data_IF_552517537499
#
_entry.id   IF_552517537499
#
_cell.length_a   1.000
_cell.length_b   1.000
_cell.length_c   1.000
_cell.angle_alpha   90.00
_cell.angle_beta   90.00
_cell.angle_gamma   90.00
#
_symmetry.space_group_name_H-M   'P 1'
#
loop_
_entity.id
_entity.type
_entity.pdbx_description
1 polymer ?
#
# COMPACT_ATOMS: atom_id res chain seq x y z
N UNK A 1 32.90 -35.55 -9.33
CA UNK A 1 32.56 -34.37 -9.79
C UNK A 1 31.22 -34.76 -9.57
N UNK A 2 30.49 -34.69 -8.78
CA UNK A 2 28.82 -34.51 -8.39
C UNK A 2 28.54 -33.05 -7.51
N UNK A 3 28.03 -31.77 -7.86
CA UNK A 3 27.66 -30.57 -8.08
C UNK A 3 26.69 -30.42 -6.87
N UNK A 4 26.70 -30.03 -5.55
CA UNK A 4 25.64 -29.85 -4.64
C UNK A 4 25.27 -28.55 -4.80
N UNK A 5 23.38 -28.50 -5.05
CA UNK A 5 22.79 -27.35 -5.53
C UNK A 5 22.85 -26.71 -4.33
N UNK A 6 22.82 -25.54 -4.47
CA UNK A 6 23.32 -24.23 -3.91
C UNK A 6 22.04 -23.82 -3.14
N UNK A 7 21.46 -23.94 -1.64
CA UNK A 7 20.46 -23.43 -0.74
C UNK A 7 19.92 -22.26 -0.53
N UNK A 8 20.77 -21.28 -1.74
CA UNK A 8 20.71 -19.92 -1.15
C UNK A 8 19.07 -19.17 -2.02
N UNK A 9 18.30 -19.76 -2.91
CA UNK A 9 17.68 -19.05 -3.88
C UNK A 9 16.31 -19.01 -2.62
N UNK A 10 15.94 -20.18 -1.75
CA UNK A 10 14.87 -19.90 -1.35
C UNK A 10 14.51 -19.28 -0.26
N UNK A 11 15.36 -18.18 0.68
CA UNK A 11 15.78 -17.51 1.78
C UNK A 11 15.02 -15.91 1.05
N UNK A 12 15.19 -16.01 -0.26
CA UNK A 12 14.94 -14.06 -0.97
C UNK A 12 13.44 -14.25 -1.00
N UNK A 13 13.21 -15.43 -1.77
CA UNK A 13 11.38 -15.38 -1.73
C UNK A 13 10.60 -15.28 -0.51
N UNK A 14 11.16 -15.95 0.77
CA UNK A 14 10.25 -15.46 2.13
C UNK A 14 10.80 -14.49 2.73
N UNK A 15 11.79 -13.51 2.37
CA UNK A 15 11.47 -12.46 2.62
C UNK A 15 10.85 -11.07 1.73
N UNK A 16 10.38 -11.61 0.86
CA UNK A 16 9.46 -10.62 -0.07
C UNK A 16 8.06 -11.19 0.30
N UNK A 17 7.73 -11.88 1.04
CA UNK A 17 5.86 -12.40 1.84
C UNK A 17 6.42 -11.31 3.12
N UNK A 18 7.56 -11.61 3.91
CA UNK A 18 7.16 -10.91 5.01
C UNK A 18 7.28 -9.72 4.83
N UNK A 19 7.36 -8.62 3.70
CA UNK A 19 7.52 -6.99 3.62
C UNK A 19 6.06 -6.72 3.18
N UNK A 20 5.22 -8.04 2.19
CA UNK A 20 3.74 -8.05 2.31
C UNK A 20 2.68 -8.17 3.65
N UNK A 21 3.51 -8.87 4.25
CA UNK A 21 2.77 -8.75 5.96
C UNK A 21 2.47 -7.61 6.46
N UNK A 22 3.55 -6.34 6.16
CA UNK A 22 3.19 -5.32 7.10
C UNK A 22 2.35 -4.38 6.79
N UNK A 23 1.43 -4.46 8.35
CA UNK A 23 -0.04 -3.26 7.79
C UNK A 23 0.21 -1.82 6.72
N UNK A 24 1.25 -1.47 6.97
CA UNK A 24 1.56 -0.74 6.01
C UNK A 24 1.35 -0.99 4.58
N UNK A 25 1.89 -2.22 3.94
CA UNK A 25 1.66 -2.61 2.61
C UNK A 25 0.30 -2.74 2.40
N UNK A 26 -0.56 -3.52 3.45
CA UNK A 26 -1.54 -4.03 3.00
C UNK A 26 -2.67 -2.35 3.05
N UNK A 27 -2.61 -1.67 3.96
CA UNK A 27 -3.45 -0.56 4.17
C UNK A 27 -2.72 0.56 2.70
N UNK A 28 -1.78 0.34 2.56
CA UNK A 28 -1.46 1.32 1.13
C UNK A 28 -2.02 0.66 0.03
N UNK A 29 -2.05 -0.28 -0.31
CA UNK A 29 -2.63 -1.22 -1.08
C UNK A 29 -4.15 -1.11 -1.18
N UNK A 30 -4.57 -1.19 -0.21
CA UNK A 30 -6.49 -0.82 -0.44
C UNK A 30 -6.60 0.29 -0.82
N UNK A 31 -5.92 1.36 -0.06
CA UNK A 31 -6.27 3.17 -0.75
C UNK A 31 -5.85 2.81 -2.14
N UNK A 32 -4.32 2.57 -2.28
CA UNK A 32 -4.22 2.51 -3.64
C UNK A 32 -5.44 2.19 -4.58
N UNK A 33 -5.57 0.98 -4.83
CA UNK A 33 -6.95 0.60 -5.50
C UNK A 33 -8.07 1.13 -5.16
N UNK A 34 -8.48 1.53 -4.07
CA UNK A 34 -9.79 2.61 -4.37
C UNK A 34 -9.56 3.98 -5.04
N UNK A 35 -8.54 4.72 -4.97
CA UNK A 35 -8.29 5.93 -5.98
C UNK A 35 -8.19 5.25 -6.57
N UNK A 36 -7.27 4.00 -7.02
CA UNK A 36 -7.44 3.87 -9.13
C UNK A 36 -8.86 3.53 -9.01
N UNK A 37 -9.42 2.72 -8.77
CA UNK A 37 -11.16 2.17 -8.76
C UNK A 37 -11.99 4.04 -9.31
N UNK A 38 -12.16 4.71 -8.63
CA UNK A 38 -12.66 5.90 -8.37
C UNK A 38 -12.64 6.67 -9.53
N UNK A 39 -10.54 6.85 -9.68
CA UNK A 39 -10.04 7.55 -10.57
C UNK A 39 -10.29 6.94 -12.19
N UNK A 40 -10.74 5.32 -12.23
CA UNK A 40 -10.89 4.84 -13.85
C UNK A 40 -12.22 5.37 -14.02
N UNK A 41 -12.89 4.89 -12.51
CA UNK A 41 -15.26 5.33 -12.83
C UNK A 41 -14.96 7.10 -13.42
N UNK A 42 -14.41 7.47 -13.06
CA UNK A 42 -14.38 9.10 -12.90
C UNK A 42 -14.39 9.63 -14.73
N UNK A 43 -13.00 8.45 -15.16
CA UNK A 43 -12.12 8.72 -16.67
C UNK A 43 -13.29 8.04 -17.24
N UNK A 44 -14.12 7.09 -16.80
CA UNK A 44 -14.96 6.18 -17.63
C UNK A 44 -16.54 6.80 -17.77
N UNK A 45 -16.60 7.51 -17.07
CA UNK A 45 -18.18 8.13 -16.92
C UNK A 45 -17.99 9.92 -17.96
N UNK A 46 -17.03 10.34 -17.51
CA UNK A 46 -16.30 11.14 -18.22
C UNK A 46 -16.66 10.77 -20.08
N UNK A 47 -15.78 10.03 -20.52
CA UNK A 47 -15.66 9.94 -21.48
C UNK A 47 -17.51 9.51 -22.09
N UNK A 48 -17.86 8.53 -21.18
CA UNK A 48 -19.73 7.99 -21.42
C UNK A 48 -20.39 9.40 -21.77
N UNK A 49 -20.42 10.47 -21.01
CA UNK A 49 -20.95 11.75 -20.35
C UNK A 49 -20.84 12.91 -21.83
N UNK A 50 -19.62 13.32 -22.80
CA UNK A 50 -18.68 13.88 -23.80
C UNK A 50 -19.58 13.35 -25.05
N UNK A 51 -19.43 12.17 -25.03
CA UNK A 51 -20.70 11.81 -26.18
C UNK A 51 -22.03 11.84 -26.29
N UNK A 52 -22.36 12.00 -25.46
CA UNK A 52 -24.19 12.19 -25.71
C UNK A 52 -24.04 13.28 -25.58
N UNK A 53 -23.91 14.48 -24.77
CA UNK A 53 -24.25 16.06 -24.95
C UNK A 53 -23.50 16.84 -26.21
N UNK A 54 -22.74 16.57 -26.80
CA UNK A 54 -22.28 17.33 -27.71
C UNK A 54 -22.72 16.75 -29.00
N UNK A 55 -23.68 15.42 -29.08
CA UNK A 55 -24.36 14.87 -30.52
C UNK A 55 -25.36 15.24 -30.58
N UNK A 56 -26.38 15.40 -29.42
CA UNK A 56 -27.69 15.49 -29.68
C UNK A 56 -28.03 17.07 -29.86
N UNK A 57 -27.06 18.07 -29.34
CA UNK A 57 -27.60 19.50 -29.39
C UNK A 57 -26.80 19.88 -31.01
N UNK A 58 -25.87 19.03 -31.85
CA UNK A 58 -25.36 19.53 -32.96
C UNK A 58 -26.41 18.99 -34.19
N UNK A 59 -27.18 17.52 -33.85
CA UNK A 59 -27.77 16.78 -34.68
C UNK A 59 -29.26 17.65 -34.38
N UNK A 60 -29.79 18.36 -33.72
CA UNK A 60 -30.91 19.54 -34.15
C UNK A 60 -30.51 20.37 -34.36
N UNK A 61 -29.36 21.07 -34.47
CA UNK A 61 -29.15 22.31 -35.14
C UNK A 61 -29.04 21.66 -36.52
N UNK A 62 -28.26 20.70 -36.78
CA UNK A 62 -28.16 20.17 -38.19
C UNK A 62 -29.85 19.85 -38.62
N UNK A 63 -30.41 19.42 -38.31
CA UNK A 63 -32.12 19.16 -38.51
C UNK A 63 -32.71 20.72 -39.10
N UNK A 64 -32.63 21.83 -38.19
CA UNK A 64 -32.94 22.99 -38.31
C UNK A 64 -32.53 23.31 -39.26
N UNK A 65 -31.18 23.46 -39.94
CA UNK A 65 -30.69 23.94 -40.71
C UNK A 65 -30.84 23.00 -42.17
N UNK A 66 -30.91 21.92 -42.03
CA UNK A 66 -31.47 20.96 -43.34
C UNK A 66 -32.96 21.64 -43.90
N UNK A 67 -33.75 21.71 -42.47
CA UNK A 67 -35.39 22.40 -42.88
C UNK A 67 -35.34 23.62 -43.89
N UNK A 68 -34.64 24.52 -43.27
CA UNK A 68 -34.20 26.13 -43.76
C UNK A 68 -34.06 25.75 -44.88
N UNK A 69 -32.93 24.82 -45.65
CA UNK A 69 -32.43 25.27 -46.43
C UNK A 69 -33.41 24.86 -47.32
N UNK A 70 -34.08 23.30 -47.40
CA UNK A 70 -35.16 23.23 -47.78
C UNK A 70 -36.35 23.83 -47.99
N UNK A 71 -36.61 24.58 -47.72
CA UNK A 71 -37.91 25.50 -47.01
C UNK A 71 -37.26 27.08 -48.41
N UNK A 72 -36.04 27.45 -48.17
CA UNK A 72 -35.38 28.65 -49.00
C UNK A 72 -35.41 28.09 -51.01
N UNK A 73 -34.69 26.98 -50.64
CA UNK A 73 -34.73 26.63 -52.08
C UNK A 73 -36.08 26.01 -52.82
N UNK A 74 -37.20 25.77 -52.02
CA UNK A 74 -38.56 25.65 -52.50
C UNK A 74 -38.93 26.56 -52.77
N UNK A 75 -38.89 28.32 -52.35
CA UNK A 75 -39.90 29.25 -52.44
C UNK A 75 -38.77 30.31 -53.28
N UNK A 76 -37.48 29.44 -54.01
CA UNK A 76 -36.79 30.19 -54.82
C UNK A 76 -37.31 29.51 -56.37
N UNK A 77 -36.95 30.90 -57.27
CA UNK A 77 -37.65 30.21 -58.52
C UNK A 77 -36.47 29.09 -59.00
N UNK A 78 -36.56 28.56 -60.13
CA UNK A 78 -35.85 26.76 -60.30
C UNK A 78 -34.56 27.69 -60.85
N UNK A 79 -33.89 28.79 -61.75
CA UNK A 79 -32.72 29.27 -62.10
C UNK A 79 -31.82 29.72 -60.48
N UNK A 80 -32.58 30.13 -59.88
CA UNK A 80 -31.83 30.58 -58.71
C UNK A 80 -31.65 29.80 -57.39
N UNK A 81 -32.44 28.58 -57.64
CA UNK A 81 -32.22 27.35 -56.37
C UNK A 81 -30.73 26.57 -56.10
N UNK A 82 -29.75 27.23 -57.29
CA UNK A 82 -28.52 26.46 -56.96
C UNK A 82 -27.34 27.48 -56.13
N UNK A 83 -28.11 28.94 -56.19
CA UNK A 83 -27.45 30.03 -55.88
C UNK A 83 -27.95 30.17 -54.48
N UNK A 84 -29.16 29.65 -54.21
CA UNK A 84 -29.74 29.94 -53.12
C UNK A 84 -29.44 28.73 -51.97
N UNK A 85 -29.09 27.67 -52.75
CA UNK A 85 -28.38 26.14 -52.10
C UNK A 85 -27.09 26.54 -51.52
N UNK A 86 -26.41 26.99 -52.44
CA UNK A 86 -24.93 27.60 -52.37
C UNK A 86 -24.28 29.15 -51.04
N UNK A 87 -25.85 29.67 -50.82
CA UNK A 87 -25.59 30.72 -50.27
C UNK A 87 -25.94 30.09 -48.57
N UNK A 88 -25.97 29.09 -48.50
CA UNK A 88 -26.31 28.30 -47.30
C UNK A 88 -25.06 27.26 -47.18
N UNK A 89 -23.82 27.31 -47.89
CA UNK A 89 -22.27 26.80 -47.54
C UNK A 89 -21.94 27.52 -46.86
N UNK A 90 -21.17 26.87 -45.57
CA UNK A 90 -20.40 27.30 -44.73
C UNK A 90 -20.30 26.53 -44.19
N UNK A 91 -18.78 26.61 -43.10
CA UNK A 91 -18.04 26.23 -41.72
C UNK A 91 -18.16 24.69 -41.82
N UNK A 92 -19.32 23.79 -41.81
CA UNK A 92 -19.31 22.83 -41.71
C UNK A 92 -20.34 21.79 -42.52
N UNK A 93 -20.87 22.71 -43.56
CA UNK A 93 -21.81 22.03 -44.52
C UNK A 93 -21.83 23.23 -46.33
N UNK A 94 -21.79 21.77 -47.14
CA UNK A 94 -21.83 22.42 -48.44
C UNK A 94 -22.90 21.80 -49.05
N UNK A 95 -24.00 22.99 -49.70
CA UNK A 95 -25.26 22.97 -50.15
C UNK A 95 -25.40 22.93 -51.70
N UNK A 96 -25.61 21.81 -52.18
CA UNK A 96 -26.03 21.99 -53.75
C UNK A 96 -27.25 21.55 -54.06
N UNK A 97 -28.08 22.10 -54.79
CA UNK A 97 -29.65 21.90 -55.88
C UNK A 97 -29.17 21.00 -56.93
N UNK A 98 -30.05 19.55 -57.15
CA UNK A 98 -29.67 19.16 -58.56
C UNK A 98 -30.69 18.10 -58.89
N UNK A 99 -30.49 17.42 -60.16
CA UNK A 99 -31.55 16.58 -60.28
C UNK A 99 -30.97 15.01 -59.96
N UNK A 100 -30.07 14.90 -59.63
CA UNK A 100 -29.53 13.57 -59.18
C UNK A 100 -29.44 14.00 -57.52
N UNK A 101 -29.40 12.40 -56.86
CA UNK A 101 -28.62 12.68 -55.39
C UNK A 101 -27.48 12.34 -54.98
N UNK A 102 -26.56 13.27 -54.51
CA UNK A 102 -25.08 12.95 -54.27
C UNK A 102 -24.91 11.62 -53.49
N UNK A 103 -25.61 11.38 -52.83
CA UNK A 103 -25.69 10.33 -51.51
C UNK A 103 -26.03 9.23 -51.97
N UNK A 104 -25.21 7.93 -51.92
CA UNK A 104 -25.34 6.94 -52.93
C UNK A 104 -25.99 5.77 -51.61
N UNK A 105 -27.17 4.99 -51.58
CA UNK A 105 -28.01 4.17 -50.60
C UNK A 105 -27.26 3.10 -50.63
N UNK A 106 -26.42 2.99 -49.19
CA UNK A 106 -25.85 1.65 -49.09
C UNK A 106 -24.15 1.14 -48.88
N UNK A 107 -23.37 2.14 -49.11
CA UNK A 107 -22.24 2.17 -49.83
C UNK A 107 -21.15 2.03 -47.97
N UNK A 108 -19.85 1.77 -48.48
CA UNK A 108 -18.36 0.85 -47.49
C UNK A 108 -19.32 2.20 -46.60
N UNK A 109 -18.96 2.14 -45.26
CA UNK A 109 -18.85 2.94 -44.11
C UNK A 109 -20.73 3.60 -43.99
N UNK A 110 -21.66 3.09 -44.52
CA UNK A 110 -23.14 3.30 -44.46
C UNK A 110 -23.38 3.25 -43.31
N UNK A 111 -23.01 2.05 -42.53
CA UNK A 111 -23.45 1.99 -41.03
C UNK A 111 -22.63 3.03 -40.36
N UNK A 112 -21.82 3.55 -40.32
CA UNK A 112 -21.25 4.82 -39.34
C UNK A 112 -22.70 5.90 -39.11
N UNK A 113 -22.86 6.22 -40.28
CA UNK A 113 -24.64 7.48 -40.46
C UNK A 113 -25.41 6.43 -40.19
N UNK A 114 -26.04 5.65 -39.85
CA UNK A 114 -27.35 4.78 -39.46
C UNK A 114 -27.94 5.92 -37.93
N UNK A 115 -26.99 5.89 -37.03
CA UNK A 115 -27.46 6.99 -35.80
C UNK A 115 -28.15 8.26 -36.58
N UNK A 116 -27.18 8.84 -37.17
CA UNK A 116 -27.77 10.15 -37.86
C UNK A 116 -29.03 10.63 -38.62
N UNK A 117 -28.99 9.21 -39.11
CA UNK A 117 -30.23 8.96 -40.43
C UNK A 117 -31.61 8.68 -39.14
N UNK A 118 -31.85 7.54 -38.25
CA UNK A 118 -32.86 7.73 -37.34
C UNK A 118 -32.73 9.10 -36.32
N UNK A 119 -31.76 9.84 -35.74
CA UNK A 119 -32.03 10.79 -35.16
C UNK A 119 -32.73 11.93 -36.38
N UNK A 120 -32.31 12.43 -37.10
CA UNK A 120 -32.55 13.21 -38.39
C UNK A 120 -33.72 12.87 -38.84
N UNK A 121 -34.59 11.45 -38.79
CA UNK A 121 -35.98 11.02 -39.04
C UNK A 121 -36.88 11.47 -37.48
N UNK A 122 -36.31 11.32 -36.56
CA UNK A 122 -37.24 11.80 -35.65
C UNK A 122 -36.98 13.19 -35.34
N UNK A 123 -36.15 14.13 -35.37
CA UNK A 123 -36.20 15.47 -35.59
C UNK A 123 -36.79 16.71 -37.03
N UNK A 124 -36.55 15.74 -37.43
CA UNK A 124 -36.67 16.30 -39.24
C UNK A 124 -38.23 15.24 -39.94
N UNK A 125 -39.31 14.83 -39.40
CA UNK A 125 -39.76 14.00 -40.11
C UNK A 125 -40.47 14.64 -41.64
N UNK A 126 -40.71 15.78 -42.07
CA UNK A 126 -40.59 16.55 -43.34
C UNK A 126 -39.81 16.28 -44.42
N UNK A 127 -38.62 16.18 -43.63
CA UNK A 127 -37.53 15.65 -44.41
C UNK A 127 -37.21 14.19 -44.57
N UNK A 128 -37.06 13.36 -44.39
CA UNK A 128 -37.34 11.58 -44.03
C UNK A 128 -38.59 11.36 -45.29
N UNK A 129 -39.93 11.48 -45.05
CA UNK A 129 -40.50 11.44 -45.78
C UNK A 129 -40.94 11.27 -47.12
N UNK A 130 -40.13 12.72 -47.60
CA UNK A 130 -39.88 12.59 -49.20
C UNK A 130 -39.05 12.19 -49.67
N UNK A 131 -37.82 11.72 -49.36
CA UNK A 131 -36.91 10.91 -49.61
C UNK A 131 -35.45 11.08 -49.51
N UNK A 132 -35.11 10.37 -48.35
CA UNK A 132 -33.53 11.42 -47.50
C UNK A 132 -32.93 9.77 -47.75
N UNK A 133 -31.65 10.27 -48.31
CA UNK A 133 -30.07 9.60 -48.50
C UNK A 133 -29.21 9.86 -47.55
N UNK A 134 -28.80 9.28 -46.96
CA UNK A 134 -27.59 9.25 -46.23
C UNK A 134 -26.44 8.49 -46.25
N UNK A 135 -25.05 8.85 -47.37
CA UNK A 135 -24.44 7.86 -47.45
C UNK A 135 -22.99 8.64 -47.86
N UNK A 136 -22.26 7.93 -48.49
CA UNK A 136 -20.61 8.80 -49.39
C UNK A 136 -21.53 9.13 -50.75
N UNK A 137 -20.53 10.04 -50.74
CA UNK A 137 -20.65 10.40 -51.73
C UNK A 137 -20.73 9.71 -53.30
N UNK A 138 -21.61 9.72 -54.03
CA UNK A 138 -21.84 9.02 -55.80
C UNK A 138 -20.11 9.60 -56.35
N UNK A 139 -19.64 10.43 -56.43
CA UNK A 139 -18.26 10.86 -57.19
C UNK A 139 -17.25 10.51 -56.40
N UNK A 140 -17.20 10.70 -55.07
CA UNK A 140 -16.10 10.86 -54.53
C UNK A 140 -15.62 9.11 -54.32
N UNK A 141 -14.60 8.50 -55.33
CA UNK A 141 -14.08 7.35 -54.98
C UNK A 141 -13.44 7.17 -53.74
N UNK A 142 -12.90 8.00 -53.44
CA UNK A 142 -11.75 7.81 -51.98
C UNK A 142 -11.58 8.84 -51.09
N UNK A 143 -12.40 9.53 -50.85
CA UNK A 143 -13.19 10.54 -49.70
C UNK A 143 -13.61 10.04 -48.91
N UNK A 144 -13.42 8.84 -47.56
CA UNK A 144 -14.16 7.99 -46.78
C UNK A 144 -14.78 9.22 -45.55
N UNK A 145 -14.32 10.28 -45.99
CA UNK A 145 -14.69 11.87 -44.91
C UNK A 145 -15.91 12.83 -45.17
N UNK A 146 -16.98 12.50 -46.27
CA UNK A 146 -17.49 13.16 -46.78
C UNK A 146 -18.80 12.31 -46.51
N UNK A 147 -19.95 12.76 -45.21
CA UNK A 147 -21.04 12.07 -45.52
C UNK A 147 -22.03 13.24 -46.16
N UNK A 148 -22.86 12.03 -47.15
CA UNK A 148 -23.53 13.71 -47.90
C UNK A 148 -25.17 13.12 -47.60
N UNK A 149 -25.87 14.23 -47.52
CA UNK A 149 -27.33 14.22 -46.84
C UNK A 149 -27.78 14.54 -47.90
N UNK A 150 -28.52 13.87 -49.27
CA UNK A 150 -29.41 14.14 -50.24
C UNK A 150 -30.99 13.97 -49.87
N UNK A 151 -31.75 14.91 -50.04
CA UNK A 151 -32.80 15.63 -49.55
C UNK A 151 -33.90 15.74 -50.95
N UNK A 152 -34.70 14.89 -51.26
CA UNK A 152 -35.75 14.85 -52.41
C UNK A 152 -36.90 15.88 -52.06
N UNK A 153 -36.99 16.58 -53.14
CA UNK A 153 -38.32 17.79 -52.83
C UNK A 153 -39.32 17.11 -53.77
N UNK A 154 -40.55 17.73 -53.58
CA UNK A 154 -41.53 17.68 -54.04
C UNK A 154 -41.46 17.67 -55.86
N UNK A 155 -40.63 18.39 -56.01
CA UNK A 155 -40.51 18.29 -58.08
C UNK A 155 -39.53 17.58 -58.82
N UNK A 156 -39.54 16.40 -57.50
CA UNK A 156 -38.44 14.96 -57.92
C UNK A 156 -36.49 16.19 -58.17
N UNK A 157 -36.84 17.18 -57.80
CA UNK A 157 -35.60 17.57 -57.91
C UNK A 157 -34.83 17.29 -56.36
N UNK A 158 -33.67 17.43 -56.30
CA UNK A 158 -32.63 17.19 -55.01
C UNK A 158 -31.94 18.35 -54.37
N UNK A 159 -31.60 18.24 -53.02
CA UNK A 159 -31.11 19.35 -52.01
C UNK A 159 -29.61 18.54 -51.85
N UNK A 160 -28.51 18.33 -51.92
CA UNK A 160 -27.65 17.22 -51.65
C UNK A 160 -26.63 18.48 -50.21
N UNK A 161 -26.34 17.94 -49.47
CA UNK A 161 -25.87 18.83 -48.51
C UNK A 161 -24.58 17.85 -47.98
N UNK A 162 -22.77 18.17 -48.73
CA UNK A 162 -21.98 17.89 -48.15
C UNK A 162 -21.51 17.74 -46.63
N UNK A 163 -21.69 17.11 -45.68
CA UNK A 163 -21.13 17.15 -44.25
C UNK A 163 -19.52 16.91 -44.26
N UNK A 164 -18.94 18.16 -44.41
CA UNK A 164 -17.30 18.41 -44.52
C UNK A 164 -17.22 17.62 -43.04
N UNK A 165 -16.54 16.43 -42.75
CA UNK A 165 -16.73 15.17 -41.28
C UNK A 165 -16.08 16.41 -40.75
N UNK A 166 -16.05 16.98 -39.81
CA UNK A 166 -15.30 17.73 -38.49
C UNK A 166 -14.96 16.87 -37.99
N UNK A 167 -13.38 16.61 -38.03
CA UNK A 167 -12.66 15.83 -37.20
C UNK A 167 -12.78 16.06 -35.93
N UNK A 168 -13.72 14.73 -35.55
CA UNK A 168 -13.87 15.13 -33.80
C UNK A 168 -12.82 14.45 -32.96
N UNK A 169 -11.85 15.36 -33.50
CA UNK A 169 -11.16 16.27 -32.31
C UNK A 169 -11.93 17.20 -30.99
N UNK A 170 -12.66 15.89 -30.43
CA UNK A 170 -13.37 17.07 -29.32
C UNK A 170 -12.01 17.56 -28.62
N UNK A 171 -11.82 18.64 -28.22
CA UNK A 171 -10.48 19.90 -27.85
C UNK A 171 -9.63 18.30 -26.95
N UNK A 172 -8.61 18.69 -26.91
CA UNK A 172 -8.21 17.13 -25.73
C UNK A 172 -8.74 17.12 -24.25
N UNK A 173 -9.13 16.41 -23.65
CA UNK A 173 -9.66 16.32 -22.37
C UNK A 173 -8.37 16.75 -21.58
N UNK A 174 -7.13 17.01 -21.15
CA UNK A 174 -6.35 17.84 -20.80
C UNK A 174 -6.54 18.72 -19.68
N UNK A 175 -7.65 19.52 -19.95
CA UNK A 175 -8.15 20.09 -18.56
C UNK A 175 -8.39 19.23 -17.26
N UNK A 176 -9.77 18.18 -17.68
CA UNK A 176 -10.40 17.50 -16.88
C UNK A 176 -9.56 16.28 -16.24
N UNK A 177 -8.86 15.39 -17.25
CA UNK A 177 -7.68 14.51 -17.26
C UNK A 177 -6.99 14.85 -16.27
N UNK A 178 -6.10 15.90 -17.01
CA UNK A 178 -5.10 16.79 -15.60
C UNK A 178 -5.31 16.94 -13.78
N UNK A 179 -6.78 17.40 -14.26
CA UNK A 179 -7.45 17.63 -13.34
C UNK A 179 -8.16 16.26 -11.86
N UNK A 180 -7.97 15.60 -12.49
CA UNK A 180 -8.58 13.93 -11.96
C UNK A 180 -7.12 13.20 -11.63
N UNK A 181 -6.22 13.09 -12.47
CA UNK A 181 -5.30 12.77 -12.34
C UNK A 181 -4.46 13.37 -11.45
N UNK A 182 -4.29 14.82 -11.38
CA UNK A 182 -3.44 15.47 -9.83
C UNK A 182 -4.13 15.05 -8.38
N UNK A 183 -5.88 14.96 -8.87
CA UNK A 183 -6.69 14.89 -7.06
C UNK A 183 -6.17 13.48 -7.16
N UNK A 184 -6.10 12.69 -7.84
CA UNK A 184 -5.87 10.94 -7.63
C UNK A 184 -4.02 10.97 -7.09
N UNK A 185 -3.58 11.36 -7.75
CA UNK A 185 -1.84 11.64 -7.48
C UNK A 185 -2.05 12.36 -5.66
N UNK A 186 -3.10 13.40 -5.54
CA UNK A 186 -2.92 13.94 -4.33
C UNK A 186 -3.67 13.59 -2.79
N UNK A 187 -4.52 12.53 -3.22
CA UNK A 187 -5.07 11.22 -2.75
C UNK A 187 -3.93 10.30 -2.31
N UNK A 188 -3.18 9.95 -3.26
CA UNK A 188 -2.51 9.11 -3.07
C UNK A 188 -1.11 9.40 -2.09
N UNK A 189 -0.41 10.54 -2.10
CA UNK A 189 0.23 11.24 -1.43
C UNK A 189 0.05 11.19 -0.06
N UNK A 190 -1.29 11.81 0.06
CA UNK A 190 -2.23 12.32 1.58
C UNK A 190 -2.23 10.51 2.31
N UNK A 191 -2.85 9.97 1.43
CA UNK A 191 -2.64 8.17 2.22
C UNK A 191 -1.58 7.65 2.39
N UNK A 192 -0.63 7.80 1.78
CA UNK A 192 0.78 7.19 2.12
C UNK A 192 1.52 8.24 3.70
N UNK A 193 1.07 9.36 3.51
CA UNK A 193 1.33 10.61 4.95
C UNK A 193 0.51 9.64 5.82
N UNK A 194 -0.57 9.37 5.61
CA UNK A 194 -1.81 8.82 7.09
C UNK A 194 -1.28 7.46 7.45
N UNK A 195 -0.71 6.56 6.97
CA UNK A 195 -0.58 5.25 6.60
C UNK A 195 0.55 5.39 7.22
N UNK A 196 1.37 5.96 7.19
CA UNK A 196 3.37 6.33 7.95
C UNK A 196 2.87 6.75 9.29
N UNK A 197 2.05 7.93 9.02
CA UNK A 197 2.03 8.52 10.40
C UNK A 197 1.36 7.47 11.70
N UNK A 198 0.19 6.95 10.97
CA UNK A 198 -0.61 5.78 12.08
C UNK A 198 0.76 4.85 12.58
N UNK A 199 1.47 3.86 11.71
CA UNK A 199 1.60 3.09 11.65
C UNK A 199 3.49 3.16 11.95
N UNK A 200 4.00 3.99 11.89
CA UNK A 200 5.32 4.34 12.45
C UNK A 200 4.96 4.02 14.41
N UNK A 201 4.26 5.23 14.85
CA UNK A 201 4.18 5.02 16.48
C UNK A 201 3.91 3.37 16.91
N UNK A 202 2.87 2.70 16.21
CA UNK A 202 2.66 1.51 16.51
C UNK A 202 3.95 0.63 16.07
N UNK A 203 4.73 0.49 15.48
CA UNK A 203 5.80 -0.12 15.20
C UNK A 203 7.43 0.42 16.84
N UNK A 204 6.79 1.13 16.89
CA UNK A 204 7.96 1.76 17.96
C UNK A 204 7.32 0.99 19.38
N UNK A 205 6.40 0.78 19.54
CA UNK A 205 5.65 0.34 21.18
C UNK A 205 6.04 -0.90 20.72
N UNK A 206 5.79 -1.98 19.63
CA UNK A 206 6.44 -3.14 19.37
C UNK A 206 7.76 -3.44 19.51
N UNK A 207 8.47 -2.67 18.87
CA UNK A 207 9.97 -2.94 19.08
C UNK A 207 10.29 -2.76 20.61
N UNK A 208 9.67 -1.63 21.44
CA UNK A 208 9.94 -1.27 22.96
C UNK A 208 9.36 -2.77 23.54
N UNK A 209 8.57 -3.28 23.30
CA UNK A 209 8.22 -4.56 24.09
C UNK A 209 9.04 -5.43 23.81
N UNK A 210 9.15 -5.83 22.20
CA UNK A 210 10.61 -6.70 22.10
C UNK A 210 11.38 -6.69 22.98
N UNK A 211 12.37 -5.46 23.29
CA UNK A 211 13.56 -5.14 23.83
C UNK A 211 13.42 -4.90 25.40
N UNK A 212 12.05 -4.62 25.72
CA UNK A 212 12.08 -4.86 27.03
C UNK A 212 12.23 -6.41 27.79
N UNK A 213 11.41 -7.48 26.89
CA UNK A 213 11.52 -8.94 27.19
C UNK A 213 12.91 -9.06 27.24
N UNK A 214 13.73 -8.53 26.15
CA UNK A 214 15.24 -8.95 26.41
C UNK A 214 15.98 -8.57 27.56
N UNK A 215 15.63 -7.69 28.28
CA UNK A 215 16.16 -7.32 29.36
C UNK A 215 17.36 -6.30 29.46
N UNK A 216 16.93 -5.55 28.00
CA UNK A 216 17.71 -4.27 27.75
C UNK A 216 16.82 -3.10 28.64
N UNK A 217 17.72 -2.40 28.76
CA UNK A 217 17.22 -1.02 29.60
C UNK A 217 15.49 -0.04 28.77
N UNK A 218 15.01 0.16 29.63
CA UNK A 218 13.33 0.65 30.00
C UNK A 218 13.83 1.93 28.95
N UNK A 219 13.81 1.96 27.78
CA UNK A 219 12.96 3.07 27.52
C UNK A 219 11.89 3.37 27.20
N UNK A 220 11.68 4.69 27.52
CA UNK A 220 9.80 5.01 27.48
C UNK A 220 9.26 5.28 26.00
N UNK A 221 8.63 4.88 25.44
CA UNK A 221 7.93 4.76 23.99
C UNK A 221 7.30 6.40 24.09
N UNK A 222 7.55 7.19 23.11
CA UNK A 222 7.31 8.47 22.87
C UNK A 222 5.38 8.46 22.91
N UNK A 223 4.92 9.26 23.32
CA UNK A 223 3.33 9.48 23.38
C UNK A 223 3.28 10.43 22.12
N UNK A 224 3.21 9.92 20.89
CA UNK A 224 3.07 10.78 19.50
C UNK A 224 1.96 10.18 18.78
N UNK A 225 1.08 10.69 18.08
CA UNK A 225 0.27 10.55 17.18
C UNK A 225 -1.10 10.38 17.64
N UNK A 226 -2.12 9.76 17.16
CA UNK A 226 -3.68 10.08 17.63
C UNK A 226 -3.66 9.36 18.61
N UNK A 227 -4.61 9.65 19.34
CA UNK A 227 -5.38 10.04 20.83
C UNK A 227 -5.40 8.34 21.25
N UNK A 228 -5.57 7.56 20.42
CA UNK A 228 -5.44 5.70 20.80
C UNK A 228 -3.98 5.33 20.84
N UNK A 229 -3.75 5.68 20.23
CA UNK A 229 -1.79 5.46 20.06
C UNK A 229 -0.94 6.25 20.96
N UNK A 230 -1.49 7.39 21.54
CA UNK A 230 -1.13 7.74 22.29
C UNK A 230 -1.45 7.29 23.89
N UNK A 231 -3.10 6.84 24.15
CA UNK A 231 -3.41 6.11 25.35
C UNK A 231 -2.61 4.74 25.49
N UNK A 232 -2.47 3.95 24.36
CA UNK A 232 -1.68 2.61 24.61
C UNK A 232 -0.18 3.19 24.80
N UNK A 233 0.43 3.99 24.11
CA UNK A 233 1.72 4.23 24.74
C UNK A 233 1.80 4.62 25.93
N UNK A 234 0.91 5.51 26.35
CA UNK A 234 0.84 5.46 27.56
C UNK A 234 0.58 5.02 28.86
N UNK A 235 -0.19 3.75 28.62
CA UNK A 235 -0.90 2.42 28.82
C UNK A 235 0.54 1.44 29.26
N UNK A 236 1.21 1.36 28.09
CA UNK A 236 2.23 0.60 28.01
C UNK A 236 3.80 1.13 28.90
N UNK A 237 3.93 2.01 29.16
CA UNK A 237 4.99 3.04 29.77
C UNK A 237 4.37 2.62 31.44
N UNK A 238 3.02 2.89 31.39
CA UNK A 238 3.20 2.60 33.00
C UNK A 238 3.28 0.92 33.28
N UNK A 239 2.73 -0.05 32.47
CA UNK A 239 3.15 -1.03 32.55
C UNK A 239 4.55 -1.52 33.13
N UNK A 240 5.69 -0.94 31.69
CA UNK A 240 6.83 -0.89 32.22
C UNK A 240 7.61 -0.61 33.80
N UNK A 241 6.96 0.98 34.28
CA UNK A 241 7.17 1.26 34.99
C UNK A 241 6.30 0.58 36.48
N UNK A 242 5.59 -0.21 36.26
CA UNK A 242 4.83 -1.02 37.34
C UNK A 242 5.92 -2.49 37.58
N UNK A 243 5.77 -3.23 36.44
CA UNK A 243 7.00 -4.38 36.50
C UNK A 243 8.63 -3.95 37.18
N UNK A 244 8.92 -2.33 36.75
CA UNK A 244 9.99 -2.24 37.24
C UNK A 244 10.04 -2.47 38.94
N UNK A 245 9.23 -1.38 39.41
CA UNK A 245 8.85 -1.45 40.74
C UNK A 245 8.90 -3.14 41.22
N UNK A 246 7.95 -3.55 40.94
CA UNK A 246 7.69 -5.23 41.79
C UNK A 246 8.88 -5.83 41.27
N UNK A 247 10.19 -5.80 40.22
CA UNK A 247 11.26 -5.99 40.29
C UNK A 247 12.18 -5.69 41.88
N UNK A 248 12.06 -4.13 41.63
CA UNK A 248 12.92 -3.85 43.10
C UNK A 248 12.22 -3.80 44.13
N UNK A 249 10.70 -4.08 44.26
CA UNK A 249 10.34 -4.21 45.70
C UNK A 249 10.80 -5.51 46.53
N UNK A 250 11.05 -6.84 45.04
CA UNK A 250 10.87 -8.16 45.42
C UNK A 250 12.81 -8.25 45.75
N UNK A 251 12.87 -7.95 45.00
CA UNK A 251 14.91 -7.54 45.47
C UNK A 251 15.12 -6.87 47.22
N UNK A 252 14.35 -6.30 46.95
CA UNK A 252 14.57 -5.31 48.46
C UNK A 252 14.15 -6.10 49.62
N UNK A 253 12.93 -6.75 49.48
CA UNK A 253 12.63 -7.67 50.62
C UNK A 253 13.45 -9.07 50.86
N UNK A 254 13.85 -9.60 49.38
CA UNK A 254 14.58 -10.93 49.75
C UNK A 254 16.04 -10.36 50.69
N UNK A 255 16.17 -9.32 49.90
CA UNK A 255 17.54 -8.25 50.57
C UNK A 255 17.87 -8.58 51.91
N UNK A 256 16.20 -7.76 52.86
CA UNK A 256 15.96 -7.86 53.64
C UNK A 256 15.72 -9.50 54.60
N UNK A 257 14.77 -10.28 53.73
CA UNK A 257 15.58 -11.67 54.58
C UNK A 257 16.30 -12.19 54.57
N UNK A 258 17.69 -12.47 53.73
CA UNK A 258 18.77 -12.61 53.62
C UNK A 258 19.80 -11.93 54.75
N UNK A 259 19.53 -10.78 55.04
CA UNK A 259 20.36 -10.02 56.23
C UNK A 259 19.46 -10.39 57.47
N UNK A 260 18.52 -10.81 57.76
CA UNK A 260 17.91 -11.65 58.83
C UNK A 260 18.39 -13.02 58.92
N UNK A 261 18.66 -13.57 58.06
CA UNK A 261 19.01 -15.08 58.15
C UNK A 261 20.42 -15.15 58.09
N UNK A 262 21.36 -14.06 58.17
CA UNK A 262 22.84 -14.48 58.53
C UNK A 262 23.19 -14.28 60.02
N UNK A 263 22.02 -13.70 60.54
CA UNK A 263 21.67 -13.38 61.63
C UNK A 263 22.26 -14.89 62.68
N UNK A 264 21.01 -15.63 62.56
CA UNK A 264 20.99 -17.02 63.37
C UNK A 264 21.63 -18.13 62.31
N UNK A 265 22.29 -17.58 61.34
CA UNK A 265 23.27 -18.68 60.47
C UNK A 265 24.56 -18.40 61.25
N UNK A 266 25.32 -17.14 61.72
CA UNK A 266 26.43 -16.91 62.59
C UNK A 266 26.20 -17.58 63.88
N UNK A 267 25.06 -17.15 64.48
CA UNK A 267 24.62 -17.65 66.11
C UNK A 267 24.95 -19.59 66.08
N UNK A 268 24.53 -20.39 64.82
CA UNK A 268 24.40 -21.37 64.81
C UNK A 268 25.80 -21.39 64.53
N UNK A 269 26.50 -20.79 63.69
CA UNK A 269 28.43 -21.14 63.44
C UNK A 269 29.02 -20.94 65.00
N UNK A 270 28.50 -19.65 65.95
CA UNK A 270 29.49 -19.81 67.55
C UNK A 270 28.94 -20.76 68.22
N UNK A 271 27.94 -21.26 68.17
CA UNK A 271 27.34 -22.62 68.91
C UNK A 271 28.20 -24.26 68.27
N UNK A 272 28.49 -24.28 66.85
CA UNK A 272 28.89 -25.52 66.53
C UNK A 272 30.72 -25.22 67.23
N UNK A 273 30.94 -23.76 67.29
CA UNK A 273 32.47 -23.67 67.34
C UNK A 273 32.54 -24.29 69.17
N UNK A 274 31.93 -24.51 69.54
CA UNK A 274 31.75 -25.08 71.39
C UNK A 274 31.89 -26.37 71.27
N UNK A 275 31.39 -27.36 70.39
CA UNK A 275 31.35 -28.74 70.00
C UNK A 275 32.59 -29.16 70.60
N UNK A 276 32.58 -30.55 71.73
CA UNK A 276 33.30 -31.02 71.84
C UNK A 276 34.42 -32.22 70.70
N UNK A 277 33.23 -32.81 70.08
CA UNK A 277 33.85 -33.40 68.48
C UNK A 277 34.42 -32.48 67.61
N UNK A 278 35.87 -32.56 67.36
CA UNK A 278 36.18 -32.04 66.28
C UNK A 278 35.66 -31.93 64.82
N UNK A 279 35.31 -33.38 64.66
CA UNK A 279 34.91 -33.63 63.61
C UNK A 279 33.50 -33.36 63.41
N UNK A 280 32.73 -33.35 64.48
CA UNK A 280 31.05 -32.92 64.28
C UNK A 280 30.97 -31.64 64.15
N UNK A 281 31.90 -30.40 64.65
CA UNK A 281 32.50 -29.48 64.65
C UNK A 281 32.56 -28.96 63.41
N UNK A 282 34.02 -29.67 62.48
CA UNK A 282 34.15 -28.93 61.22
C UNK A 282 33.02 -29.28 60.39
N UNK A 283 32.37 -30.58 59.87
CA UNK A 283 31.41 -30.66 59.47
C UNK A 283 29.94 -29.75 59.29
N UNK A 284 29.72 -29.08 60.44
CA UNK A 284 28.81 -28.24 60.73
C UNK A 284 29.40 -27.22 60.53
N UNK A 285 30.34 -26.06 60.65
CA UNK A 285 30.96 -25.41 59.78
C UNK A 285 30.99 -25.58 58.79
N UNK A 286 31.64 -26.03 57.87
CA UNK A 286 31.36 -26.32 56.39
C UNK A 286 29.56 -26.34 56.12
N UNK A 287 28.99 -26.83 56.66
CA UNK A 287 27.46 -26.63 55.94
C UNK A 287 26.88 -25.22 56.80
N UNK A 288 27.30 -24.51 57.40
CA UNK A 288 27.12 -23.30 57.54
C UNK A 288 27.69 -22.48 56.28
N UNK A 289 28.81 -22.73 56.42
CA UNK A 289 29.14 -22.23 55.36
C UNK A 289 28.90 -21.96 54.20
N UNK A 290 28.20 -23.27 54.00
CA UNK A 290 27.81 -23.43 52.53
C UNK A 290 26.89 -22.85 52.04
N UNK A 291 25.66 -23.02 53.09
CA UNK A 291 24.19 -22.18 53.27
C UNK A 291 24.27 -20.29 52.85
N UNK A 292 25.59 -19.92 53.71
CA UNK A 292 25.92 -17.96 53.78
C UNK A 292 26.44 -18.11 52.05
N UNK A 293 27.49 -19.10 51.23
CA UNK A 293 27.69 -18.91 49.64
C UNK A 293 26.20 -19.21 49.13
N UNK A 294 25.06 -20.16 49.44
CA UNK A 294 24.00 -19.97 48.61
C UNK A 294 22.90 -18.83 48.81
N UNK A 295 22.97 -18.47 49.75
CA UNK A 295 22.60 -17.06 50.28
C UNK A 295 23.00 -16.16 49.31
N UNK A 296 23.99 -15.48 49.87
CA UNK A 296 24.49 -14.76 49.09
C UNK A 296 24.66 -15.03 47.43
N UNK A 297 24.50 -15.88 47.25
CA UNK A 297 24.59 -16.15 45.73
C UNK A 297 23.12 -16.22 44.79
N UNK A 298 22.24 -16.36 45.88
CA UNK A 298 20.96 -16.20 45.07
C UNK A 298 20.24 -14.58 45.16
N UNK A 299 21.26 -13.58 46.40
CA UNK A 299 20.69 -12.59 46.27
C UNK A 299 22.01 -11.57 45.08
N UNK A 300 22.49 -12.14 44.94
CA UNK A 300 23.96 -11.79 43.42
C UNK A 300 22.96 -11.91 41.86
N UNK A 301 22.39 -13.17 42.30
CA UNK A 301 21.21 -13.59 40.75
C UNK A 301 20.39 -12.56 41.00
N UNK A 302 19.85 -12.48 42.34
CA UNK A 302 18.37 -11.70 42.23
C UNK A 302 18.14 -10.12 41.98
N UNK A 303 19.33 -9.70 42.36
CA UNK A 303 19.98 -8.21 42.17
C UNK A 303 19.92 -7.99 41.13
N UNK A 304 20.17 -9.04 40.40
CA UNK A 304 20.36 -9.03 38.09
C UNK A 304 21.53 -8.33 38.72
N UNK A 305 22.64 -9.25 39.02
CA UNK A 305 23.86 -8.62 38.49
C UNK A 305 24.02 -7.90 36.82
N UNK A 306 23.50 -6.99 36.76
CA UNK A 306 23.04 -6.03 35.29
C UNK A 306 24.86 -5.50 35.44
N UNK A 307 26.00 -6.89 35.68
CA UNK A 307 26.91 -6.10 35.67
C UNK A 307 27.02 -5.59 34.19
N UNK A 308 27.30 -4.24 34.30
CA UNK A 308 27.78 -3.77 32.95
C UNK A 308 29.06 -4.36 32.24
N UNK A 309 29.16 -6.05 32.54
CA UNK A 309 30.24 -6.39 32.25
C UNK A 309 29.99 -6.54 31.01
N UNK A 310 31.23 -6.09 29.97
CA UNK A 310 31.13 -6.35 28.79
C UNK A 310 31.65 -7.64 28.37
N UNK A 311 30.56 -8.25 27.30
CA UNK A 311 31.00 -9.20 26.46
C UNK A 311 32.25 -9.36 26.10
N UNK A 312 33.45 -10.13 26.88
CA UNK A 312 34.61 -10.70 25.88
C UNK A 312 34.37 -11.94 26.25
N UNK A 313 35.35 -12.40 24.90
CA UNK A 313 36.00 -13.44 24.38
C UNK A 313 36.37 -14.41 25.72
N UNK A 314 36.03 -15.59 25.82
CA UNK A 314 35.89 -16.23 27.15
C UNK A 314 36.08 -17.54 26.32
N UNK A 315 37.58 -17.92 26.76
CA UNK A 315 37.81 -19.79 26.44
C UNK A 315 37.29 -20.39 27.62
N UNK A 316 36.16 -21.23 27.41
CA UNK A 316 35.55 -22.02 27.63
C UNK A 316 36.41 -23.60 28.63
N UNK A 317 37.38 -23.65 27.45
CA UNK A 317 37.90 -25.05 27.76
C UNK A 317 38.87 -24.57 28.70
N UNK A 318 39.63 -23.63 28.93
CA UNK A 318 40.61 -22.70 29.75
C UNK A 318 40.09 -23.77 31.53
N UNK A 319 38.97 -22.59 31.25
CA UNK A 319 37.91 -22.40 32.78
C UNK A 319 38.14 -24.17 33.41
N UNK A 320 37.06 -25.38 32.40
CA UNK A 320 36.70 -26.38 32.57
C UNK A 320 38.04 -27.21 33.00
N UNK A 321 39.20 -26.92 32.46
CA UNK A 321 40.68 -26.97 32.73
C UNK A 321 40.85 -26.93 34.12
N UNK A 322 40.80 -25.94 34.75
CA UNK A 322 40.71 -25.37 36.37
C UNK A 322 39.84 -26.37 36.78
N UNK A 323 38.99 -26.74 36.38
CA UNK A 323 37.28 -27.11 37.21
C UNK A 323 38.26 -28.68 37.44
N UNK A 324 38.58 -29.18 36.60
CA UNK A 324 39.29 -30.87 36.27
C UNK A 324 40.59 -30.53 37.17
N UNK A 325 41.54 -29.77 36.97
CA UNK A 325 42.70 -29.83 38.75
C UNK A 325 42.07 -29.40 39.19
N UNK A 326 41.28 -28.82 39.72
CA UNK A 326 40.51 -28.61 41.38
C UNK A 326 40.01 -30.30 41.63
N UNK A 327 39.44 -30.91 40.73
CA UNK A 327 38.71 -32.16 41.09
C UNK A 327 39.79 -33.27 41.31
N UNK A 328 40.64 -33.51 41.02
CA UNK A 328 42.07 -34.04 40.75
C UNK A 328 42.75 -33.64 41.70
N UNK A 329 42.83 -32.72 42.25
CA UNK A 329 43.66 -32.62 43.45
C UNK A 329 42.75 -32.66 45.12
N UNK A 330 41.72 -32.34 44.51
CA UNK A 330 40.19 -33.30 45.62
C UNK A 330 40.20 -35.28 45.56
N UNK A 331 41.68 -35.59 44.73
CA UNK A 331 41.30 -37.18 44.82
C UNK A 331 39.67 -37.63 43.55
N UNK A 332 39.56 -36.75 43.01
CA UNK A 332 38.57 -37.42 41.45
C UNK A 332 39.56 -37.54 40.59
N UNK A 333 38.76 -38.99 40.01
CA UNK A 333 39.17 -39.21 39.06
C UNK A 333 38.41 -38.85 37.05
N UNK A 334 38.73 -37.58 37.05
CA UNK A 334 38.18 -36.70 35.62
C UNK A 334 39.44 -36.87 35.14
N UNK A 335 38.84 -36.82 33.75
CA UNK A 335 39.34 -36.31 32.76
C UNK A 335 38.93 -35.41 30.88
N UNK A 336 39.68 -34.32 31.04
CA UNK A 336 38.43 -33.72 30.51
C UNK A 336 39.24 -33.75 28.69
N UNK A 337 38.23 -34.43 27.69
CA UNK A 337 38.38 -34.79 26.49
C UNK A 337 38.00 -34.08 25.09
N UNK A 338 38.47 -33.38 24.49
CA UNK A 338 38.17 -32.76 23.56
C UNK A 338 38.73 -31.51 22.82
N UNK A 339 38.28 -30.50 22.34
CA UNK A 339 38.48 -29.50 22.17
C UNK A 339 39.40 -28.27 23.15
N UNK A 340 40.98 -28.48 22.36
CA UNK A 340 42.11 -27.75 23.49
C UNK A 340 41.57 -25.90 23.30
N UNK A 341 40.74 -25.53 22.70
CA UNK A 341 40.20 -24.22 22.83
C UNK A 341 39.04 -24.11 22.39
N UNK A 342 38.00 -23.45 22.90
CA UNK A 342 36.34 -23.13 22.20
C UNK A 342 36.20 -21.66 23.23
N UNK A 343 36.06 -20.31 22.16
CA UNK A 343 35.87 -19.44 22.36
C UNK A 343 34.46 -18.99 22.19
N UNK A 344 34.10 -18.59 23.75
CA UNK A 344 32.50 -18.22 22.99
C UNK A 344 32.47 -16.76 24.02
N UNK A 345 31.65 -15.74 23.03
CA UNK A 345 31.20 -14.51 23.72
C UNK A 345 30.17 -14.28 25.01
N UNK A 346 30.73 -14.17 26.37
CA UNK A 346 30.01 -14.14 27.48
C UNK A 346 30.67 -13.14 28.48
N UNK A 347 29.70 -13.76 29.65
CA UNK A 347 30.01 -12.76 30.94
C UNK A 347 30.53 -13.62 31.75
N UNK A 348 31.68 -13.35 32.70
CA UNK A 348 32.37 -14.29 33.43
C UNK A 348 31.74 -14.40 34.77
N UNK A 349 30.58 -13.97 35.32
CA UNK A 349 29.93 -13.86 36.47
C UNK A 349 28.77 -15.29 36.23
N UNK A 350 28.38 -15.36 35.02
CA UNK A 350 27.31 -16.02 34.46
C UNK A 350 27.78 -17.40 33.82
N UNK A 351 28.65 -18.02 33.60
CA UNK A 351 29.44 -19.01 33.55
C UNK A 351 29.87 -19.66 34.89
#
# INVERSE_FOLDING_TARGET
MSSVPDGRSETRIQGWWRSIDSLRLRTALVVLFGISLVHFGSLFTYHQSLEQELDLANEVRLADQLLTIKRSVMRAPLEEREDVAHDFSGGSIDAHWGSTPYAVPGGTGAENWEPLRVNLRALAPEIAEDGLIIGPANQARDDPHLAVVSIKLPDASWINVNLVSWDRRAPPPGGMLVSTTLMALGAIVVSMLLVRWFTHPLTAVATAAKDFYRGKTVVPVAETGPREVIELAAAFNDMQRRIERLIEDRTQALAAVSHDLKTPITRLRFRAEDLADGAVRDAMVEDLTEMERMLDQTLSFLRGDRSEEEVKPIDIVAILGTLVDDAVDRGASVELSGATHAIIMGRRLAL
#
